data_IF_324620181940
#
_entry.id   IF_324620181940
#
_cell.length_a   1.000
_cell.length_b   1.000
_cell.length_c   1.000
_cell.angle_alpha   90.00
_cell.angle_beta   90.00
_cell.angle_gamma   90.00
#
_symmetry.space_group_name_H-M   'P 1'
#
loop_
_entity.id
_entity.type
_entity.pdbx_description
1 polymer ?
#
# COMPACT_ATOMS: atom_id res chain seq x y z
N UNK A 1 8.83 9.77 -15.01
CA UNK A 1 8.83 9.23 -16.48
C UNK A 1 9.97 8.00 -16.66
N UNK A 2 10.36 7.04 -16.64
CA UNK A 2 11.43 6.09 -16.93
C UNK A 2 10.87 5.03 -17.85
N UNK A 3 11.15 5.03 -18.80
CA UNK A 3 10.95 4.30 -20.25
C UNK A 3 12.68 3.59 -20.60
N UNK A 4 12.58 2.04 -20.38
CA UNK A 4 12.94 1.68 -21.53
C UNK A 4 14.48 1.50 -21.86
N UNK A 5 15.57 1.09 -21.15
CA UNK A 5 16.47 -0.01 -21.49
C UNK A 5 17.47 0.00 -20.30
N UNK A 6 17.86 -1.33 -19.71
CA UNK A 6 18.71 -2.04 -18.82
C UNK A 6 17.70 -1.41 -17.11
N UNK A 7 16.60 -2.23 -17.44
CA UNK A 7 16.06 -1.98 -15.97
C UNK A 7 17.20 -2.81 -14.97
N UNK A 8 17.56 -2.39 -13.98
CA UNK A 8 18.28 -2.92 -12.80
C UNK A 8 17.98 -4.53 -12.73
N UNK A 9 18.43 -5.53 -12.16
CA UNK A 9 18.15 -6.85 -11.81
C UNK A 9 17.97 -6.47 -10.43
N UNK A 10 16.70 -6.61 -10.08
CA UNK A 10 16.76 -6.04 -8.44
C UNK A 10 17.03 -7.64 -7.70
N UNK A 11 17.28 -7.36 -6.68
CA UNK A 11 17.75 -8.65 -5.98
C UNK A 11 15.96 -9.31 -4.92
N UNK A 12 14.91 -8.47 -5.75
CA UNK A 12 13.47 -8.78 -4.89
C UNK A 12 13.12 -8.61 -5.78
N UNK A 13 11.72 -9.51 -5.76
CA UNK A 13 10.23 -9.03 -6.29
C UNK A 13 9.67 -7.92 -6.19
N UNK A 14 9.45 -7.17 -7.02
CA UNK A 14 8.36 -6.08 -7.14
C UNK A 14 7.11 -6.11 -7.05
N UNK A 15 6.15 -5.96 -6.09
CA UNK A 15 4.97 -6.47 -5.91
C UNK A 15 4.14 -5.25 -7.28
N UNK A 16 4.40 -4.45 -7.66
CA UNK A 16 4.04 -3.61 -8.89
C UNK A 16 4.04 -4.59 -9.81
N UNK A 17 2.60 -4.38 -10.67
CA UNK A 17 2.23 -4.52 -12.43
C UNK A 17 2.89 -3.43 -13.10
N UNK A 18 3.69 -4.20 -14.12
CA UNK A 18 3.95 -3.05 -15.53
C UNK A 18 2.69 -2.77 -16.18
N UNK A 19 2.78 -1.37 -16.14
CA UNK A 19 1.30 -0.91 -16.85
C UNK A 19 1.57 -0.44 -18.49
N UNK A 20 2.91 -0.18 -18.80
CA UNK A 20 3.36 -0.07 -20.48
C UNK A 20 2.46 -0.97 -21.29
N UNK A 21 2.46 -2.11 -21.21
CA UNK A 21 1.53 -2.94 -21.87
C UNK A 21 -0.10 -2.42 -22.13
N UNK A 22 -0.43 -2.05 -20.79
CA UNK A 22 -1.82 -1.12 -21.08
C UNK A 22 -1.72 -0.20 -21.52
N UNK A 23 -1.36 0.67 -21.70
CA UNK A 23 -0.93 1.99 -22.15
C UNK A 23 -1.13 2.08 -23.65
N UNK A 24 -0.09 0.74 -24.62
CA UNK A 24 0.29 0.32 -25.88
C UNK A 24 -0.95 -0.10 -25.96
N UNK A 25 -1.97 -0.54 -25.45
CA UNK A 25 -3.27 -1.55 -26.31
C UNK A 25 -4.37 -1.10 -25.99
N UNK A 26 -5.18 -0.62 -26.42
CA UNK A 26 -6.71 -0.27 -26.17
C UNK A 26 -7.26 -1.12 -25.78
N UNK A 27 -7.09 -1.97 -25.18
CA UNK A 27 -7.60 -3.39 -24.55
C UNK A 27 -7.70 -3.01 -22.72
N UNK A 28 -9.10 -2.72 -22.45
CA UNK A 28 -9.00 -2.80 -21.01
C UNK A 28 -8.78 -4.25 -20.47
N UNK A 29 -8.41 -4.49 -19.77
CA UNK A 29 -8.16 -6.07 -19.31
C UNK A 29 -9.38 -5.65 -17.91
N UNK A 30 -10.49 -5.60 -17.66
CA UNK A 30 -11.27 -5.67 -16.87
C UNK A 30 -10.68 -6.37 -15.85
N UNK A 31 -9.52 -6.35 -15.10
CA UNK A 31 -8.57 -7.04 -13.98
C UNK A 31 -8.88 -6.82 -12.79
N UNK A 32 -10.28 -7.00 -12.28
CA UNK A 32 -10.40 -6.06 -10.75
C UNK A 32 -9.49 -6.90 -9.82
N UNK A 33 -9.14 -5.24 -9.07
CA UNK A 33 -7.60 -5.68 -8.53
C UNK A 33 -8.25 -4.48 -7.01
N UNK A 34 -7.63 -5.55 -6.21
CA UNK A 34 -7.56 -4.98 -4.91
C UNK A 34 -6.72 -3.90 -5.11
N UNK A 35 -6.61 -3.01 -4.84
CA UNK A 35 -5.99 -1.85 -4.44
C UNK A 35 -5.80 -1.41 -2.49
N UNK A 36 -4.94 -1.43 -2.33
CA UNK A 36 -3.86 -1.33 -0.94
C UNK A 36 -3.55 -0.11 -0.66
N UNK A 37 -4.08 0.87 0.36
CA UNK A 37 -2.89 1.62 0.84
C UNK A 37 -3.28 1.71 2.53
N UNK A 38 -1.93 2.47 2.94
CA UNK A 38 -1.73 2.64 4.49
C UNK A 38 -1.50 4.04 4.52
N UNK A 39 -1.53 4.58 5.72
CA UNK A 39 -1.08 5.69 6.65
C UNK A 39 -0.40 5.40 7.48
N UNK A 40 0.73 5.69 7.89
CA UNK A 40 1.39 6.10 9.20
C UNK A 40 1.77 7.38 10.10
N UNK A 41 0.99 7.83 10.58
CA UNK A 41 1.22 9.46 11.38
C UNK A 41 1.49 9.29 12.94
N UNK A 42 2.51 9.37 13.34
CA UNK A 42 2.80 8.65 14.90
C UNK A 42 2.05 7.75 15.58
N UNK A 43 1.30 7.82 16.42
CA UNK A 43 0.21 6.96 16.70
C UNK A 43 -0.90 6.55 16.02
N UNK A 44 -1.18 7.38 14.96
CA UNK A 44 -2.33 7.36 13.98
C UNK A 44 -2.08 6.33 12.89
N UNK A 45 -2.35 4.92 12.68
CA UNK A 45 -2.51 3.88 11.88
C UNK A 45 -3.24 4.02 11.39
N UNK A 46 -3.46 3.97 9.63
CA UNK A 46 -4.84 3.90 8.85
C UNK A 46 -4.34 2.50 7.42
N UNK A 47 -5.16 1.86 7.01
CA UNK A 47 -5.36 1.30 6.30
C UNK A 47 -6.28 1.18 5.23
N UNK A 48 -6.34 1.09 4.15
CA UNK A 48 -7.74 1.09 3.17
C UNK A 48 -7.66 -0.19 1.87
N UNK A 49 -8.55 -0.75 2.11
CA UNK A 49 -8.82 -1.70 0.83
C UNK A 49 -9.87 -1.11 0.11
N UNK A 50 -9.17 -1.47 -1.65
CA UNK A 50 -10.63 -1.00 -3.10
C UNK A 50 -10.69 -2.00 -3.58
N UNK A 51 -12.09 -2.83 -3.41
CA UNK A 51 -12.81 -3.71 -4.54
C UNK A 51 -13.53 -3.20 -4.54
N UNK A 52 -13.09 -3.00 -5.78
CA UNK A 52 -14.40 -2.13 -6.91
C UNK A 52 -15.57 -2.76 -7.01
N UNK A 53 -16.88 -1.83 -6.57
CA UNK A 53 -17.09 -0.59 -6.21
C UNK A 53 -16.66 -0.24 -4.54
N UNK A 54 -16.36 -1.58 -3.62
CA UNK A 54 -16.29 -1.38 -2.12
C UNK A 54 -15.40 -0.88 -1.75
N UNK A 55 -14.90 0.17 -0.78
CA UNK A 55 -14.05 0.96 -0.51
C UNK A 55 -14.24 0.56 1.37
N UNK A 56 -13.19 0.38 1.67
CA UNK A 56 -13.17 -0.13 3.24
C UNK A 56 -11.65 0.98 3.92
N UNK A 57 -11.87 1.40 4.87
CA UNK A 57 -11.06 2.46 5.66
C UNK A 57 -10.96 1.75 7.23
N UNK A 58 -9.99 1.52 7.36
CA UNK A 58 -9.80 1.06 9.09
C UNK A 58 -8.70 1.89 9.97
N UNK A 59 -9.09 2.26 10.20
CA UNK A 59 -8.08 3.60 11.24
C UNK A 59 -8.23 3.21 13.01
N UNK A 60 -6.88 3.19 13.34
CA UNK A 60 -6.30 3.09 14.48
C UNK A 60 -5.57 4.56 15.43
N UNK A 61 -6.57 5.21 16.35
CA UNK A 61 -6.08 5.85 16.91
C UNK A 61 -5.70 5.72 18.53
N UNK A 62 -4.20 5.31 19.01
CA UNK A 62 -4.55 4.95 20.75
C UNK A 62 -5.20 3.76 20.47
N UNK A 63 -6.33 3.83 21.14
CA UNK A 63 -7.15 2.92 21.71
C UNK A 63 -8.62 2.95 20.95
N UNK A 64 -8.73 3.92 20.43
CA UNK A 64 -9.90 3.83 19.57
C UNK A 64 -9.76 3.02 18.26
N UNK A 65 -10.30 2.27 18.03
CA UNK A 65 -10.61 1.69 16.40
C UNK A 65 -11.89 2.21 15.58
N UNK A 66 -11.64 2.98 14.19
CA UNK A 66 -12.86 3.25 13.51
C UNK A 66 -12.77 2.48 12.08
N UNK A 67 -13.50 2.32 11.62
CA UNK A 67 -13.84 1.56 10.09
C UNK A 67 -15.16 2.20 9.52
N UNK A 68 -14.99 2.52 7.91
CA UNK A 68 -15.93 3.03 7.42
C UNK A 68 -15.99 2.54 6.27
N UNK A 69 -16.89 2.31 5.58
CA UNK A 69 -17.10 1.79 4.29
C UNK A 69 -17.76 2.68 3.27
N UNK A 70 -17.31 2.39 2.00
CA UNK A 70 -18.05 3.23 0.70
C UNK A 70 -18.30 2.72 -0.11
N UNK A 71 -19.37 2.59 -1.19
CA UNK A 71 -18.97 1.90 -2.13
C UNK A 71 -19.28 3.54 -3.61
N UNK A 72 -18.19 3.23 -4.00
CA UNK A 72 -17.71 4.19 -5.03
C UNK A 72 -18.41 4.58 -6.28
N UNK A 73 -18.86 3.09 -6.60
CA UNK A 73 -19.59 3.49 -7.86
C UNK A 73 -21.23 4.79 -7.58
N UNK A 74 -21.45 4.60 -6.33
CA UNK A 74 -23.15 5.09 -5.85
C UNK A 74 -22.66 6.05 -5.00
N UNK A 75 -21.38 6.48 -4.53
CA UNK A 75 -20.95 7.79 -3.57
C UNK A 75 -19.49 7.59 -4.12
N UNK A 76 -18.95 8.53 -5.00
CA UNK A 76 -17.30 8.32 -5.48
C UNK A 76 -16.47 9.46 -4.77
N UNK A 77 -17.82 10.37 -3.92
CA UNK A 77 -17.23 11.37 -2.86
C UNK A 77 -17.16 11.04 -1.89
N UNK A 78 -17.27 9.71 -1.00
CA UNK A 78 -17.17 9.07 0.14
C UNK A 78 -17.89 9.66 1.04
N UNK A 79 -19.17 10.70 0.93
CA UNK A 79 -19.76 11.34 1.86
C UNK A 79 -20.79 10.44 2.85
N UNK A 80 -21.09 9.24 2.51
CA UNK A 80 -22.24 8.00 3.43
C UNK A 80 -21.32 6.76 4.04
N UNK A 81 -20.87 7.07 4.97
CA UNK A 81 -20.50 5.85 5.67
C UNK A 81 -21.78 4.41 5.79
N UNK A 82 -21.41 3.50 5.04
CA UNK A 82 -22.19 2.68 5.11
C UNK A 82 -21.51 1.63 6.01
N UNK A 83 -21.18 1.60 6.70
CA UNK A 83 -19.95 0.25 7.63
C UNK A 83 -21.33 -0.23 8.50
N UNK A 84 -22.20 0.48 8.57
CA UNK A 84 -23.71 -0.04 9.96
C UNK A 84 -24.48 -0.66 8.99
N UNK A 85 -24.65 -0.32 7.74
CA UNK A 85 -25.75 -0.51 6.71
C UNK A 85 -25.41 -1.81 5.76
N UNK A 86 -24.42 -2.51 5.68
CA UNK A 86 -23.51 -3.33 4.72
C UNK A 86 -22.98 -4.09 5.65
N UNK A 87 -23.11 -4.65 7.08
CA UNK A 87 -21.73 -5.17 7.90
C UNK A 87 -21.07 -6.73 7.24
N UNK A 88 -21.85 -7.20 6.34
CA UNK A 88 -21.42 -8.44 5.57
C UNK A 88 -20.11 -7.78 4.75
N UNK A 89 -19.93 -6.83 3.66
CA UNK A 89 -19.33 -6.58 3.17
C UNK A 89 -17.93 -5.67 3.77
N UNK A 90 -18.69 -5.01 4.69
CA UNK A 90 -17.08 -4.64 5.61
C UNK A 90 -16.67 -5.84 6.31
N UNK A 91 -16.94 -6.48 6.83
CA UNK A 91 -16.65 -7.59 7.32
C UNK A 91 -15.53 -8.68 6.33
N UNK A 92 -15.96 -9.38 4.88
CA UNK A 92 -15.29 -9.30 4.04
C UNK A 92 -14.01 -8.44 3.55
N UNK A 93 -14.11 -7.38 3.68
CA UNK A 93 -13.00 -6.81 2.50
C UNK A 93 -12.05 -6.30 4.13
N UNK A 94 -12.53 -6.58 5.82
CA UNK A 94 -11.46 -6.38 6.56
C UNK A 94 -10.85 -7.10 6.60
N UNK A 95 -11.30 -8.93 6.09
CA UNK A 95 -10.51 -10.25 6.03
C UNK A 95 -9.61 -10.11 5.13
N UNK A 96 -10.03 -9.34 3.73
CA UNK A 96 -9.05 -9.82 2.60
C UNK A 96 -7.64 -8.61 3.03
N UNK A 97 -8.29 -7.18 3.75
CA UNK A 97 -7.30 -6.47 3.95
C UNK A 97 -6.36 -7.07 5.46
N UNK A 98 -6.64 -7.74 5.83
CA UNK A 98 -6.27 -8.24 7.19
C UNK A 98 -5.21 -9.60 6.76
N UNK A 99 -5.51 -10.37 5.33
CA UNK A 99 -5.25 -11.11 4.43
C UNK A 99 -3.59 -10.46 3.90
N UNK A 100 -3.56 -9.32 3.26
CA UNK A 100 -2.89 -8.59 2.94
C UNK A 100 -1.86 -8.14 3.58
N UNK A 101 -2.30 -7.74 4.78
CA UNK A 101 -1.09 -7.30 5.89
C UNK A 101 -0.46 -8.04 6.65
N UNK A 102 -1.11 -9.12 6.68
CA UNK A 102 -0.14 -10.56 7.17
C UNK A 102 0.43 -10.72 6.12
N UNK A 103 0.27 -11.15 4.73
CA UNK A 103 1.21 -11.34 3.96
C UNK A 103 2.76 -9.84 3.94
N UNK A 104 2.07 -8.93 3.85
CA UNK A 104 2.87 -8.15 4.03
C UNK A 104 4.23 -8.09 5.28
N UNK A 105 3.47 -8.48 6.11
CA UNK A 105 4.36 -8.70 7.63
C UNK A 105 5.53 -10.35 7.36
N UNK A 106 4.50 -11.44 6.63
CA UNK A 106 6.16 -12.33 6.41
C UNK A 106 6.80 -12.08 5.41
N UNK A 107 6.63 -10.88 4.32
CA UNK A 107 7.89 -10.24 3.47
C UNK A 107 8.44 -9.41 3.89
N UNK A 108 8.33 -8.66 4.48
CA UNK A 108 9.21 -8.11 5.58
C UNK A 108 10.64 -8.27 5.16
N UNK A 109 11.05 -7.16 3.73
CA UNK A 109 12.56 -6.93 3.44
C UNK A 109 12.98 -6.67 5.38
N UNK A 110 13.83 -7.43 5.78
CA UNK A 110 14.81 -6.72 6.83
C UNK A 110 15.48 -5.88 6.13
N UNK A 111 15.29 -5.07 6.29
CA UNK A 111 16.80 -3.99 5.65
C UNK A 111 17.76 -4.56 6.60
N UNK A 112 18.87 -5.11 5.78
CA UNK A 112 19.99 -4.97 6.73
C UNK A 112 20.55 -4.40 7.65
N UNK A 113 20.29 -3.72 8.98
CA UNK A 113 21.13 -2.91 9.03
C UNK A 113 22.29 -2.75 9.47
N UNK A 114 22.91 -2.17 8.61
CA UNK A 114 24.51 -2.74 7.87
C UNK A 114 25.38 -1.92 9.38
N UNK A 115 25.68 -2.56 9.89
CA UNK A 115 26.87 -1.38 10.25
C UNK A 115 27.29 -0.59 9.73
N UNK A 116 27.96 0.71 9.67
CA UNK A 116 28.63 1.22 9.09
C UNK A 116 29.52 1.84 10.21
N UNK A 117 30.96 1.26 9.58
CA UNK A 117 32.25 1.64 10.65
C UNK A 117 32.52 3.02 10.85
N UNK A 118 33.46 3.46 11.57
CA UNK A 118 33.76 4.72 11.93
C UNK A 118 34.68 5.32 10.40
N UNK A 119 35.25 4.39 9.81
CA UNK A 119 36.54 5.11 8.60
C UNK A 119 34.81 5.38 7.55
N UNK A 120 33.95 4.43 7.35
CA UNK A 120 33.12 4.69 6.57
C UNK A 120 32.15 5.59 6.72
N UNK A 121 31.50 6.15 7.75
CA UNK A 121 30.77 7.20 8.22
C UNK A 121 31.59 8.50 8.08
N UNK A 122 32.82 8.15 8.21
CA UNK A 122 33.73 9.66 7.51
C UNK A 122 33.93 9.90 6.42
N UNK A 123 34.18 8.79 5.62
CA UNK A 123 33.81 8.87 3.95
C UNK A 123 32.27 8.87 3.68
N UNK A 124 31.52 9.01 4.24
CA UNK A 124 30.13 9.50 3.85
C UNK A 124 29.73 10.60 4.10
N UNK A 125 30.60 11.48 5.47
CA UNK A 125 30.21 12.59 5.82
C UNK A 125 31.11 13.88 4.61
N UNK A 126 32.55 13.29 4.18
CA UNK A 126 32.96 13.93 3.03
C UNK A 126 32.75 13.95 1.76
N UNK A 127 31.86 13.06 1.45
CA UNK A 127 30.64 12.81 0.72
C UNK A 127 29.77 13.24 0.49
N UNK A 128 29.39 14.38 1.63
CA UNK A 128 27.80 15.20 1.60
C UNK A 128 26.94 14.38 2.38
N UNK A 129 27.07 13.02 2.38
CA UNK A 129 25.88 12.41 2.38
C UNK A 129 25.03 11.78 3.85
N UNK A 130 25.92 12.69 5.21
CA UNK A 130 25.63 12.88 6.35
C UNK A 130 26.39 13.97 6.63
N UNK A 131 25.45 14.94 7.78
CA UNK A 131 25.62 15.60 8.41
C UNK A 131 26.28 15.55 9.73
#
# INVERSE_FOLDING_TARGET
>A
MLAINEAPILPYSLQGKDLSRTLDRKTETDDKRLIYSELTQGSHQAWSLLDFPWKVIHSVFGSEEVTELYNLKDDPQEKNNLAASYPEEKERLLLSLQEIINLAKQRVFKSQRRWVSPAEKEKLRSLGYLD
#
